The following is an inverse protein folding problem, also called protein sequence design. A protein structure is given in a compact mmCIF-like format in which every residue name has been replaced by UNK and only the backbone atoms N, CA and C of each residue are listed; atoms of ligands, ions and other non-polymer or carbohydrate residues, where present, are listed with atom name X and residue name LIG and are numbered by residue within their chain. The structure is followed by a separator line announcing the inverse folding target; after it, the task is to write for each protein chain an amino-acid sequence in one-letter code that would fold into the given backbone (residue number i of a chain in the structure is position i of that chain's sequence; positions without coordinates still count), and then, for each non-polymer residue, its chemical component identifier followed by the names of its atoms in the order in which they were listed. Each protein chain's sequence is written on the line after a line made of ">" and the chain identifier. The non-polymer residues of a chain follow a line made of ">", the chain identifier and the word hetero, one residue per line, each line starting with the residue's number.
data_IF_048337370701
#
_entry.id   IF_048337370701
#
_cell.length_a   1.000
_cell.length_b   1.000
_cell.length_c   1.000
_cell.angle_alpha   90.00
_cell.angle_beta   90.00
_cell.angle_gamma   90.00
#
_symmetry.space_group_name_H-M   'P 1'
#
loop_
_entity.id
_entity.type
_entity.pdbx_description
1 polymer ?
#
# COMPACT_ATOMS: atom_id res chain seq x y z
N UNK A 1 33.99 -0.12 16.62
CA UNK A 1 33.87 0.61 15.30
C UNK A 1 32.82 0.31 14.37
N UNK A 2 32.58 -1.15 14.78
CA UNK A 2 31.14 -1.97 13.47
C UNK A 2 30.02 -1.43 14.13
N UNK A 3 29.57 -1.09 15.27
CA UNK A 3 28.61 -0.61 15.58
C UNK A 3 27.79 0.63 15.27
N UNK A 4 28.61 1.52 14.82
CA UNK A 4 28.06 2.66 14.03
C UNK A 4 27.67 2.75 12.49
N UNK A 5 28.61 2.16 11.86
CA UNK A 5 27.84 1.87 10.72
C UNK A 5 26.62 1.00 9.98
N UNK A 6 26.19 0.34 10.77
CA UNK A 6 24.82 -0.48 10.95
C UNK A 6 23.63 0.41 11.30
N UNK A 7 23.69 1.12 12.30
CA UNK A 7 22.93 2.44 12.76
C UNK A 7 22.78 3.31 11.70
N UNK A 8 23.79 3.62 11.18
CA UNK A 8 23.69 4.82 9.81
C UNK A 8 22.88 3.69 8.77
N UNK A 9 23.28 2.91 8.60
CA UNK A 9 22.79 2.56 7.44
C UNK A 9 21.34 2.25 7.46
N UNK A 10 20.83 1.69 8.82
CA UNK A 10 19.60 1.43 9.18
C UNK A 10 18.47 2.83 9.01
N UNK A 11 19.16 3.72 9.43
CA UNK A 11 18.65 5.04 9.41
C UNK A 11 18.37 5.69 8.18
N UNK A 12 19.31 5.56 7.13
CA UNK A 12 19.15 6.21 5.66
C UNK A 12 18.31 5.60 4.79
N UNK A 13 17.97 3.87 5.22
CA UNK A 13 17.15 3.34 4.80
C UNK A 13 15.83 3.14 5.24
N UNK A 14 15.39 3.28 6.31
CA UNK A 14 14.54 3.90 6.64
C UNK A 14 13.99 5.59 5.98
N UNK A 15 14.98 6.67 6.41
CA UNK A 15 14.28 7.49 5.46
C UNK A 15 13.86 7.11 3.99
N UNK A 16 14.64 6.82 3.55
CA UNK A 16 13.93 6.43 1.64
C UNK A 16 12.49 5.59 2.10
N UNK A 17 12.60 4.55 2.59
CA UNK A 17 11.41 4.35 3.36
C UNK A 17 10.11 5.11 3.37
N UNK A 18 10.53 5.73 4.08
CA UNK A 18 9.60 6.81 4.82
C UNK A 18 9.57 8.00 3.52
N UNK A 19 10.43 8.28 2.90
CA UNK A 19 9.66 9.53 1.47
C UNK A 19 9.30 8.70 0.30
N UNK A 20 9.26 7.01 0.24
CA UNK A 20 8.64 6.39 -0.55
C UNK A 20 6.92 6.70 0.07
N UNK A 21 6.86 6.21 1.24
CA UNK A 21 5.42 6.11 2.20
C UNK A 21 5.07 7.71 1.82
N UNK A 22 5.47 8.98 2.11
CA UNK A 22 4.76 10.27 2.30
C UNK A 22 4.74 10.96 0.19
N UNK A 23 5.31 10.13 -0.47
CA UNK A 23 4.60 10.11 -1.71
C UNK A 23 3.59 9.73 -2.02
N UNK A 24 2.77 8.95 -1.39
CA UNK A 24 1.74 7.56 -2.17
C UNK A 24 0.92 8.63 -1.94
N UNK A 25 -0.29 8.48 -3.03
CA UNK A 25 -1.59 9.45 -2.95
C UNK A 25 -2.58 9.12 -2.45
N UNK A 26 -3.47 9.79 -1.74
CA UNK A 26 -4.26 9.23 -0.61
C UNK A 26 -5.77 8.91 -1.40
N UNK A 27 -6.27 7.93 -1.02
CA UNK A 27 -7.55 7.04 -1.80
C UNK A 27 -8.77 7.67 -1.59
N UNK A 28 -9.16 8.48 -1.79
CA UNK A 28 -10.18 9.36 -2.00
C UNK A 28 -12.00 8.92 -1.49
N UNK A 29 -12.03 6.94 -1.86
CA UNK A 29 -12.92 6.21 -1.50
C UNK A 29 -12.83 5.64 -0.21
N UNK A 30 -11.70 5.81 0.56
CA UNK A 30 -10.88 5.19 1.73
C UNK A 30 -10.64 6.12 2.96
N UNK A 31 -10.88 7.19 3.12
CA UNK A 31 -10.13 8.27 3.66
C UNK A 31 -9.43 8.08 5.03
N UNK A 32 -10.24 6.85 5.35
CA UNK A 32 -9.18 6.46 6.43
C UNK A 32 -7.98 5.18 6.48
N UNK A 33 -7.85 4.94 5.31
CA UNK A 33 -6.84 4.47 4.58
C UNK A 33 -5.96 5.03 3.71
N UNK A 34 -4.41 5.06 4.24
CA UNK A 34 -3.49 5.15 3.62
C UNK A 34 -2.27 4.51 3.25
N UNK A 35 -2.22 3.83 2.49
CA UNK A 35 -1.08 2.89 1.65
C UNK A 35 0.38 3.41 2.33
N UNK A 36 0.33 5.09 2.33
CA UNK A 36 1.80 5.32 2.92
C UNK A 36 2.19 4.91 4.63
N UNK A 37 0.96 5.60 5.45
CA UNK A 37 0.98 5.24 6.54
C UNK A 37 1.22 3.62 7.07
N UNK A 38 0.68 2.72 6.15
CA UNK A 38 1.16 1.65 6.14
C UNK A 38 2.49 1.06 5.60
N UNK A 39 3.05 1.89 4.78
CA UNK A 39 4.29 1.82 4.72
C UNK A 39 5.36 2.30 5.43
N UNK A 40 5.12 3.01 6.30
CA UNK A 40 5.72 3.94 7.39
C UNK A 40 5.79 3.25 8.73
N UNK A 41 4.41 1.85 9.27
CA UNK A 41 4.17 1.66 9.74
C UNK A 41 4.93 0.16 10.09
N UNK A 42 4.98 -0.24 8.72
CA UNK A 42 5.54 -1.62 8.62
C UNK A 42 7.08 -1.24 8.76
N UNK A 43 7.77 -0.52 7.93
CA UNK A 43 9.11 -0.45 7.89
C UNK A 43 9.66 0.21 9.53
N UNK A 44 9.24 1.04 10.22
CA UNK A 44 9.15 1.34 11.21
C UNK A 44 9.04 0.09 12.23
N UNK A 45 8.06 -1.18 12.25
CA UNK A 45 8.08 -2.41 12.42
C UNK A 45 9.47 -3.11 12.41
N UNK A 46 9.51 -3.29 10.76
CA UNK A 46 10.84 -4.01 10.20
C UNK A 46 11.83 -3.56 10.82
N UNK A 47 12.28 -2.78 10.84
CA UNK A 47 13.31 -1.82 10.97
C UNK A 47 13.65 -2.02 12.69
N UNK A 48 12.74 -1.96 13.77
CA UNK A 48 12.95 -1.34 14.78
C UNK A 48 12.57 -2.55 15.30
N UNK A 49 11.94 -3.47 15.14
CA UNK A 49 11.57 -4.83 16.27
C UNK A 49 12.45 -5.52 16.02
N UNK A 50 13.16 -5.90 15.40
CA UNK A 50 14.05 -7.22 14.50
C UNK A 50 15.44 -7.58 15.79
N UNK A 51 15.60 -6.54 16.63
CA UNK A 51 16.74 -6.63 17.77
C UNK A 51 16.69 -7.87 18.59
N UNK A 52 15.45 -8.72 18.81
CA UNK A 52 15.07 -9.68 19.40
C UNK A 52 14.79 -10.91 19.78
N UNK A 53 14.80 -10.89 18.11
CA UNK A 53 14.61 -12.27 17.33
C UNK A 53 15.28 -13.60 17.94
N UNK A 54 16.87 -13.51 18.18
CA UNK A 54 17.82 -14.37 18.32
C UNK A 54 17.76 -15.23 19.75
N UNK A 55 16.85 -14.69 20.65
CA UNK A 55 16.44 -14.87 22.18
C UNK A 55 15.36 -16.04 22.22
N UNK A 56 14.16 -16.79 21.28
CA UNK A 56 13.26 -17.25 21.89
C UNK A 56 12.92 -18.05 20.44
N UNK A 57 13.36 -19.29 21.04
CA UNK A 57 12.65 -20.62 20.16
C UNK A 57 11.53 -21.07 21.11
N UNK A 58 10.17 -21.60 20.48
CA UNK A 58 9.63 -21.84 20.63
C UNK A 58 7.81 -21.18 20.57
N UNK A 59 6.74 -21.61 20.86
CA UNK A 59 5.75 -20.96 19.80
C UNK A 59 4.66 -21.06 20.92
N UNK A 60 3.36 -20.17 21.57
CA UNK A 60 1.70 -20.63 21.83
C UNK A 60 1.34 -19.45 21.91
N UNK A 61 0.15 -19.35 21.03
CA UNK A 61 -1.24 -18.55 21.32
C UNK A 61 -0.51 -16.89 21.28
N UNK A 62 -1.21 -15.84 20.84
CA UNK A 62 -2.04 -14.47 21.00
C UNK A 62 -2.59 -14.20 20.06
N UNK A 63 -3.82 -14.39 19.79
CA UNK A 63 -4.93 -13.62 19.41
C UNK A 63 -4.61 -12.10 20.00
N UNK A 64 -4.88 -10.80 19.28
CA UNK A 64 -5.15 -9.69 20.35
C UNK A 64 -4.76 -8.16 19.59
N UNK A 65 -5.95 -7.73 18.51
CA UNK A 65 -5.82 -6.02 18.47
C UNK A 65 -5.71 -5.25 19.60
N UNK A 66 -5.17 -3.86 19.57
CA UNK A 66 -5.40 -2.85 19.76
C UNK A 66 -4.11 -1.94 20.39
N UNK A 67 -4.59 -1.03 20.29
CA UNK A 67 -3.87 0.42 21.19
C UNK A 67 -2.34 1.13 20.87
N UNK A 68 -3.04 2.23 20.34
CA UNK A 68 -1.30 3.11 20.47
C UNK A 68 -1.07 3.33 21.74
N UNK A 69 0.01 3.17 21.73
CA UNK A 69 1.12 4.09 23.19
C UNK A 69 2.72 4.32 22.51
N UNK A 70 2.63 5.82 22.87
CA UNK A 70 4.25 6.56 22.42
C UNK A 70 5.38 6.01 23.41
N UNK A 71 6.44 5.86 22.59
CA UNK A 71 7.52 5.60 23.43
C UNK A 71 8.72 4.85 22.07
N UNK A 72 8.70 5.58 21.10
CA UNK A 72 9.73 5.37 19.91
C UNK A 72 11.05 5.20 20.89
N UNK A 73 11.20 4.43 21.78
CA UNK A 73 12.98 4.02 22.61
C UNK A 73 13.61 3.29 21.47
N UNK A 74 14.75 4.21 21.18
CA UNK A 74 15.72 3.96 20.13
C UNK A 74 16.54 2.56 20.57
N UNK A 75 15.53 1.46 21.05
CA UNK A 75 16.81 0.46 21.38
C UNK A 75 16.51 -0.93 20.10
N UNK A 76 17.94 -0.55 19.37
CA UNK A 76 18.69 -1.51 18.98
C UNK A 76 18.23 -1.53 17.29
N UNK A 77 18.68 -1.00 16.56
CA UNK A 77 18.57 -1.12 14.79
C UNK A 77 19.60 -2.21 14.76
N UNK A 78 19.08 -3.22 13.90
CA UNK A 78 19.48 -4.50 13.55
C UNK A 78 19.10 -4.87 12.38
N UNK A 79 19.83 -4.01 11.18
CA UNK A 79 19.56 -4.23 9.66
C UNK A 79 21.27 -4.65 10.03
N UNK A 80 21.92 -5.44 10.42
CA UNK A 80 23.29 -5.06 10.19
C UNK A 80 24.16 -6.79 9.80
N UNK A 81 22.79 -7.26 9.31
CA UNK A 81 23.40 -8.49 8.97
C UNK A 81 23.62 -8.12 7.20
N UNK A 82 23.93 -8.48 6.25
CA UNK A 82 24.38 -8.26 4.71
C UNK A 82 22.76 -8.99 3.95
N UNK A 83 22.18 -9.66 4.95
CA UNK A 83 20.77 -10.50 4.27
C UNK A 83 20.11 -9.43 4.26
N UNK A 84 19.38 -8.95 5.65
CA UNK A 84 18.79 -8.13 6.04
C UNK A 84 18.49 -6.23 4.74
N UNK A 85 20.05 -6.33 4.88
CA UNK A 85 19.90 -5.30 3.82
C UNK A 85 19.81 -5.20 2.27
N UNK A 86 19.65 -6.73 1.71
CA UNK A 86 19.61 -7.25 0.71
C UNK A 86 17.33 -7.01 0.58
N UNK A 87 17.37 -7.44 1.53
CA UNK A 87 15.94 -7.62 1.83
C UNK A 87 15.21 -5.62 1.70
N UNK A 88 15.70 -5.44 2.21
CA UNK A 88 15.74 -4.20 2.38
C UNK A 88 15.58 -3.16 1.34
N UNK A 89 16.79 -2.91 0.36
CA UNK A 89 16.82 -2.91 -0.98
C UNK A 89 15.70 -3.27 -2.03
N UNK A 90 15.99 -4.84 -1.98
CA UNK A 90 14.99 -5.50 -3.03
C UNK A 90 13.22 -4.91 -2.28
N UNK A 91 13.09 -4.77 -1.20
CA UNK A 91 11.32 -3.90 -0.97
C UNK A 91 11.20 -2.60 -1.16
N UNK A 92 12.82 -1.86 -1.46
CA UNK A 92 12.62 -0.39 -1.47
C UNK A 92 12.47 -0.23 -3.34
N UNK A 93 13.17 -1.13 -3.88
CA UNK A 93 12.79 -1.29 -5.48
C UNK A 93 11.73 -1.64 -5.67
N UNK A 94 11.28 -2.50 -5.30
CA UNK A 94 9.98 -3.16 -5.49
C UNK A 94 8.79 -1.76 -5.57
N UNK A 95 9.02 -1.42 -4.25
CA UNK A 95 8.15 -0.16 -3.92
C UNK A 95 8.04 1.18 -5.15
N UNK A 96 9.33 1.37 -5.68
CA UNK A 96 9.94 2.49 -6.36
C UNK A 96 9.21 1.90 -7.70
N UNK A 97 9.92 0.49 -7.93
CA UNK A 97 9.15 0.05 -9.17
C UNK A 97 7.25 0.04 -9.55
N UNK A 98 6.35 0.06 -8.24
CA UNK A 98 5.30 -0.11 -8.22
C UNK A 98 4.72 1.35 -8.11
N UNK A 99 5.16 2.43 -7.58
CA UNK A 99 5.21 4.16 -7.19
C UNK A 99 5.47 4.89 -9.01
N UNK A 100 6.26 4.48 -10.04
CA UNK A 100 6.79 4.77 -11.17
C UNK A 100 6.11 4.02 -11.97
N UNK A 101 4.74 3.23 -11.55
CA UNK A 101 3.94 2.26 -12.33
C UNK A 101 4.28 2.01 -13.46
N UNK A 102 5.74 1.36 -13.20
CA UNK A 102 6.80 0.66 -14.39
C UNK A 102 6.07 -0.81 -14.66
N UNK A 103 5.08 -1.49 -14.51
CA UNK A 103 4.46 -2.79 -14.18
C UNK A 103 3.75 -2.05 -15.56
N UNK A 104 2.59 -1.23 -15.28
CA UNK A 104 1.59 -1.11 -16.45
C UNK A 104 2.36 -0.56 -17.00
N UNK A 105 2.97 -0.05 -17.49
CA UNK A 105 4.26 0.43 -18.50
C UNK A 105 4.89 -0.53 -19.33
N UNK A 106 5.60 -1.24 -18.77
CA UNK A 106 5.72 -2.77 -19.40
C UNK A 106 4.94 -3.44 -20.19
N UNK A 107 3.53 -3.62 -19.28
CA UNK A 107 2.82 -4.98 -19.77
C UNK A 107 1.53 -3.80 -20.07
N UNK A 108 1.29 -2.81 -20.74
CA UNK A 108 0.57 -2.18 -21.24
C UNK A 108 -1.00 -3.30 -21.75
N UNK A 109 -1.98 -3.07 -20.76
CA UNK A 109 -3.85 -3.72 -20.87
C UNK A 109 -3.81 -3.10 -22.63
N UNK A 110 -4.20 -4.76 -23.49
CA UNK A 110 -5.10 -4.23 -24.93
C UNK A 110 -6.29 -3.37 -24.82
N UNK A 111 -6.47 -2.26 -25.43
CA UNK A 111 -7.78 -1.81 -25.56
C UNK A 111 -9.33 -2.58 -25.74
N UNK A 112 -8.65 -3.96 -26.49
CA UNK A 112 -9.93 -4.90 -26.59
C UNK A 112 -10.59 -5.47 -24.83
N UNK A 113 -9.38 -5.69 -23.96
CA UNK A 113 -9.70 -6.08 -22.46
C UNK A 113 -10.46 -4.75 -21.78
N UNK A 114 -10.19 -3.68 -21.70
CA UNK A 114 -10.81 -2.02 -21.41
C UNK A 114 -11.88 -1.86 -22.04
N UNK A 115 -12.09 -2.46 -23.53
CA UNK A 115 -13.73 -2.16 -24.01
C UNK A 115 -13.73 -3.65 -24.69
N UNK A 116 -14.31 -4.53 -23.71
CA UNK A 116 -14.86 -5.32 -24.42
C UNK A 116 -15.89 -5.12 -25.72
N UNK A 117 -16.42 -5.66 -26.38
CA UNK A 117 -17.66 -5.86 -27.68
C UNK A 117 -18.71 -5.80 -27.05
N UNK A 118 -18.61 -6.55 -26.33
CA UNK A 118 -20.90 -6.85 -25.70
C UNK A 118 -20.51 -5.36 -24.37
N UNK A 119 -20.16 -4.68 -23.92
CA UNK A 119 -20.38 -3.87 -22.95
C UNK A 119 -18.98 -2.79 -23.25
N UNK A 120 -18.92 -2.04 -24.72
CA UNK A 120 -17.88 -1.27 -24.58
C UNK A 120 -17.94 -0.17 -23.89
N UNK A 121 -18.96 0.69 -23.06
CA UNK A 121 -18.81 1.50 -21.92
C UNK A 121 -18.88 1.02 -20.87
N UNK A 122 -18.95 -0.31 -20.42
CA UNK A 122 -18.83 -0.81 -18.98
C UNK A 122 -17.75 -0.15 -17.66
N UNK A 123 -16.27 0.18 -18.12
CA UNK A 123 -15.45 0.66 -17.43
C UNK A 123 -15.84 1.71 -17.29
N UNK A 124 -15.84 2.86 -18.61
CA UNK A 124 -16.10 4.36 -18.59
C UNK A 124 -17.40 4.55 -17.42
N UNK A 125 -18.53 3.77 -17.13
CA UNK A 125 -19.33 3.81 -16.29
C UNK A 125 -18.85 3.44 -14.78
N UNK A 126 -18.30 2.91 -14.64
CA UNK A 126 -17.36 2.02 -13.11
C UNK A 126 -16.14 3.75 -12.82
N UNK A 127 -15.79 3.81 -14.03
CA UNK A 127 -14.68 5.13 -13.52
C UNK A 127 -15.75 6.58 -13.00
N UNK A 128 -16.71 6.51 -13.83
CA UNK A 128 -17.12 7.83 -13.49
C UNK A 128 -18.13 7.96 -11.89
N UNK A 129 -18.54 6.38 -11.72
CA UNK A 129 -18.87 6.25 -10.51
C UNK A 129 -18.08 6.23 -9.30
N UNK A 130 -16.40 5.88 -9.38
CA UNK A 130 -15.83 5.84 -8.50
C UNK A 130 -15.58 7.30 -8.41
N UNK A 131 -15.38 7.88 -9.60
CA UNK A 131 -15.48 9.42 -9.61
C UNK A 131 -16.45 10.39 -8.25
N UNK A 132 -17.60 10.14 -9.12
CA UNK A 132 -18.33 10.01 -8.03
C UNK A 132 -18.35 10.04 -6.12
N UNK A 133 -18.58 8.72 -6.53
CA UNK A 133 -18.07 8.23 -4.97
C UNK A 133 -16.88 8.93 -4.16
N UNK A 134 -15.62 9.02 -4.69
CA UNK A 134 -14.60 9.61 -4.31
C UNK A 134 -14.91 11.17 -3.83
N UNK A 135 -15.69 11.87 -4.37
CA UNK A 135 -16.56 13.17 -4.41
C UNK A 135 -17.62 13.42 -3.08
N UNK A 136 -18.10 12.53 -2.96
CA UNK A 136 -18.90 11.85 -1.67
C UNK A 136 -20.54 12.27 -2.19
N UNK A 137 -21.00 12.07 -3.54
CA UNK A 137 -22.23 11.88 -4.02
C UNK A 137 -22.51 10.69 -3.85
N UNK A 138 -23.79 10.78 -3.50
CA UNK A 138 -24.60 9.07 -3.35
C UNK A 138 -24.78 8.61 -5.26
N UNK A 139 -24.31 7.01 -4.92
CA UNK A 139 -23.54 6.22 -5.70
C UNK A 139 -24.96 5.10 -6.16
N UNK A 140 -25.97 5.55 -5.49
CA UNK A 140 -27.59 4.63 -5.31
C UNK A 140 -27.79 5.10 -7.02
N UNK A 141 -28.44 3.99 -7.47
CA UNK A 141 -28.52 4.21 -9.09
C UNK A 141 -30.07 4.41 -8.56
N UNK A 142 -30.76 5.73 -10.20
CA UNK A 142 -31.77 6.19 -9.65
C UNK A 142 -32.84 4.97 -9.91
N UNK A 143 -34.01 5.78 -9.02
CA UNK A 143 -35.00 4.31 -9.53
C UNK A 143 -35.33 4.51 -11.25
N UNK A 144 -35.05 5.28 -11.72
CA UNK A 144 -35.21 5.17 -13.58
C UNK A 144 -34.35 4.50 -14.01
N UNK A 145 -32.74 4.73 -13.27
CA UNK A 145 -31.94 3.91 -13.62
C UNK A 145 -32.09 2.70 -13.43
N UNK A 146 -32.90 1.97 -12.24
CA UNK A 146 -33.09 0.57 -11.97
C UNK A 146 -33.98 0.02 -12.92
N UNK A 147 -35.05 1.19 -13.23
CA UNK A 147 -36.05 0.57 -13.83
C UNK A 147 -35.60 0.51 -15.40
N UNK A 148 -34.62 1.13 -16.30
CA UNK A 148 -34.42 1.13 -17.44
C UNK A 148 -33.22 0.09 -17.76
N UNK A 149 -32.77 -0.14 -16.46
CA UNK A 149 -31.50 -1.80 -16.59
C UNK A 149 -32.19 -2.90 -16.67
N UNK A 150 -33.74 -3.03 -15.81
CA UNK A 150 -34.74 -4.34 -15.88
C UNK A 150 -35.64 -4.45 -17.10
N UNK A 151 -36.01 -3.17 -17.82
CA UNK A 151 -36.78 -2.74 -18.82
C UNK A 151 -35.68 -3.09 -20.26
N UNK A 152 -34.87 -3.64 -20.62
CA UNK A 152 -34.03 -3.30 -21.17
C UNK A 152 -33.98 -2.04 -22.55
N UNK A 153 -34.49 -1.08 -21.82
CA UNK A 153 -34.29 0.12 -22.76
C UNK A 153 -32.77 0.84 -23.03
N UNK A 154 -32.38 0.34 -23.92
CA UNK A 154 -30.98 1.21 -23.88
C UNK A 154 -30.79 3.06 -23.86
N UNK A 155 -29.93 3.43 -23.57
CA UNK A 155 -29.73 4.89 -23.87
C UNK A 155 -29.23 4.80 -25.91
#
# INVERSE_FOLDING_TARGET
>A
MARQTSTALTRGYLDRLLSIGESWPSDPLRPDLHFGRAIEQASRKALLKKSSAAAAATPAAAVGAGANGDGLVLRELNAGSGADVEVVERAAAALEYLRANKAFKKHPTPQTIIKPASHPEYYSRLVKTLDRAGRGEDISPSWQEKVSRFFGRAP
#
